data_IF_573749822801
#
_entry.id   IF_573749822801
#
_cell.length_a   1.000
_cell.length_b   1.000
_cell.length_c   1.000
_cell.angle_alpha   90.00
_cell.angle_beta   90.00
_cell.angle_gamma   90.00
#
_symmetry.space_group_name_H-M   'P 1'
#
loop_
_entity.id
_entity.type
_entity.pdbx_description
1 polymer ?
#
# COMPACT_ATOMS: atom_id res chain seq x y z
N UNK A 1 -14.24 -23.56 1.65
CA UNK A 1 -12.83 -23.82 1.38
C UNK A 1 -12.15 -22.69 0.34
N UNK A 2 -12.52 -21.17 1.05
CA UNK A 2 -12.15 -20.42 0.36
C UNK A 2 -11.82 -19.08 0.57
N UNK A 3 -10.88 -19.24 1.83
CA UNK A 3 -9.98 -18.26 2.46
C UNK A 3 -9.01 -18.36 2.02
N UNK A 4 -8.38 -19.34 1.22
CA UNK A 4 -7.07 -19.62 0.34
C UNK A 4 -7.13 -18.62 -0.62
N UNK A 5 -7.58 -18.42 -1.59
CA UNK A 5 -8.02 -17.97 -2.70
C UNK A 5 -7.90 -15.77 -2.01
N UNK A 6 -8.39 -15.52 -1.27
CA UNK A 6 -8.26 -14.25 -0.54
C UNK A 6 -7.20 -14.09 0.09
N UNK A 7 -6.29 -14.84 0.62
CA UNK A 7 -5.32 -15.05 1.01
C UNK A 7 -4.04 -14.75 0.10
N UNK A 8 -4.42 -15.23 -0.68
CA UNK A 8 -3.49 -15.18 -2.63
C UNK A 8 -3.41 -13.90 -2.84
N UNK A 9 -4.84 -13.68 -3.18
CA UNK A 9 -4.74 -11.98 -3.54
C UNK A 9 -4.24 -11.11 -3.02
N UNK A 10 -4.42 -11.26 -1.97
CA UNK A 10 -4.17 -9.83 -0.81
C UNK A 10 -1.98 -10.37 -0.53
N UNK A 11 -1.37 -11.32 -1.18
CA UNK A 11 -0.25 -11.44 -1.29
C UNK A 11 0.01 -10.84 -2.74
N UNK A 12 -0.31 -10.97 -3.36
CA UNK A 12 -0.43 -10.30 -5.02
C UNK A 12 0.84 -8.85 -4.56
N UNK A 13 1.46 -8.37 -5.13
CA UNK A 13 2.59 -7.13 -5.26
C UNK A 13 1.48 -5.89 -5.35
N UNK A 14 0.70 -6.41 -6.49
CA UNK A 14 -0.48 -4.99 -7.27
C UNK A 14 -1.73 -4.93 -6.42
N UNK A 15 -1.67 -5.76 -5.51
CA UNK A 15 -3.29 -5.69 -4.43
C UNK A 15 -2.18 -4.36 -3.44
N UNK A 16 -0.95 -5.38 -2.33
CA UNK A 16 -0.52 -4.70 -1.70
C UNK A 16 -0.14 -3.72 -1.69
N UNK A 17 0.16 -3.08 -2.76
CA UNK A 17 0.56 -1.75 -4.05
C UNK A 17 -0.72 -0.43 -3.67
N UNK A 18 -2.19 -1.17 -3.89
CA UNK A 18 -3.25 -0.76 -3.94
C UNK A 18 -3.90 -0.50 -2.75
N UNK A 19 -3.69 -1.37 -1.79
CA UNK A 19 -3.43 -1.15 -0.35
C UNK A 19 -3.15 -0.56 0.43
N UNK A 20 -1.71 -0.39 -0.21
CA UNK A 20 -0.98 0.61 0.94
C UNK A 20 -0.98 2.50 0.01
N UNK A 21 -1.30 2.21 -0.99
CA UNK A 21 -2.09 3.46 -1.02
C UNK A 21 -3.16 3.92 -0.74
N UNK A 22 -4.04 3.51 -0.42
CA UNK A 22 -4.54 3.81 -0.05
C UNK A 22 -5.36 3.62 1.36
N UNK A 23 -4.64 3.29 2.31
CA UNK A 23 -3.72 3.25 3.64
C UNK A 23 -3.33 4.73 3.53
N UNK A 24 -2.25 5.26 3.25
CA UNK A 24 -1.62 6.11 3.00
C UNK A 24 -2.99 7.67 2.78
N UNK A 25 -4.17 7.03 2.01
CA UNK A 25 -4.66 7.88 1.94
C UNK A 25 -6.49 7.89 2.76
N UNK A 26 -6.04 6.72 3.65
CA UNK A 26 -6.95 6.45 4.61
C UNK A 26 -8.85 6.33 3.80
N UNK A 27 -8.40 6.20 2.26
CA UNK A 27 -9.68 6.05 1.73
C UNK A 27 -9.34 5.44 -0.08
N UNK A 28 -10.75 4.44 0.03
CA UNK A 28 -10.38 3.64 -0.98
C UNK A 28 -11.58 3.86 -2.42
N UNK A 29 -11.51 4.31 -3.69
CA UNK A 29 -12.64 4.53 -4.51
C UNK A 29 -13.21 3.30 -4.35
N UNK A 30 -14.68 3.37 -4.66
CA UNK A 30 -15.53 2.20 -5.05
C UNK A 30 -15.23 1.62 -6.43
N UNK A 31 -14.92 2.52 -7.34
CA UNK A 31 -14.67 2.01 -8.64
C UNK A 31 -13.85 1.05 -8.79
N UNK A 32 -12.31 1.62 -7.78
CA UNK A 32 -10.90 0.61 -7.81
C UNK A 32 -11.50 -0.69 -7.18
N UNK A 33 -12.39 -0.66 -6.34
CA UNK A 33 -12.87 -2.20 -5.76
C UNK A 33 -13.81 -2.83 -6.32
N UNK A 34 -14.58 -2.28 -7.23
CA UNK A 34 -15.14 -2.76 -8.37
C UNK A 34 -14.75 -3.40 -9.72
N UNK A 35 -13.39 -2.65 -10.18
CA UNK A 35 -12.14 -3.17 -10.71
C UNK A 35 -11.68 -4.75 -10.54
N UNK A 36 -11.12 -4.49 -9.18
CA UNK A 36 -10.98 -5.70 -8.23
C UNK A 36 -11.20 -6.59 -8.61
N UNK A 37 -12.83 -6.63 -8.11
CA UNK A 37 -13.60 -7.69 -8.43
C UNK A 37 -14.04 -8.81 -9.56
N UNK A 38 -13.57 -7.51 -10.54
CA UNK A 38 -14.45 -7.92 -11.78
C UNK A 38 -13.28 -8.34 -12.72
N UNK A 39 -11.75 -8.21 -12.56
CA UNK A 39 -10.10 -8.88 -12.72
C UNK A 39 -10.03 -9.79 -12.28
N UNK A 40 -10.42 -10.26 -10.68
CA UNK A 40 -10.15 -11.38 -10.52
C UNK A 40 -11.08 -12.49 -9.86
N UNK A 41 -12.20 -11.77 -10.59
CA UNK A 41 -13.74 -12.56 -10.41
C UNK A 41 -14.17 -12.87 -9.09
N UNK A 42 -13.90 -12.14 -8.04
CA UNK A 42 -14.36 -12.44 -6.74
C UNK A 42 -15.72 -12.57 -6.23
N UNK A 43 -15.99 -13.62 -6.00
CA UNK A 43 -17.12 -14.61 -5.24
C UNK A 43 -17.30 -13.37 -4.34
N UNK A 44 -19.12 -13.58 -3.43
CA UNK A 44 -19.30 -12.71 -2.43
C UNK A 44 -18.69 -13.39 -1.33
N UNK A 45 -17.84 -14.41 -1.21
CA UNK A 45 -17.50 -14.73 0.24
C UNK A 45 -16.70 -13.79 0.26
N UNK A 46 -15.37 -13.25 -1.30
CA UNK A 46 -14.23 -13.00 -1.05
C UNK A 46 -13.90 -11.62 -1.08
N UNK A 47 -15.64 -10.89 -1.72
CA UNK A 47 -15.53 -9.72 -1.39
C UNK A 47 -15.64 -9.00 0.21
N UNK A 48 -16.57 -10.04 0.94
CA UNK A 48 -17.04 -9.46 2.11
C UNK A 48 -15.91 -9.29 3.07
N UNK A 49 -14.40 -10.65 2.45
CA UNK A 49 -13.60 -11.05 3.42
C UNK A 49 -12.74 -9.68 2.92
N UNK A 50 -12.67 -8.95 1.86
CA UNK A 50 -11.69 -7.76 1.27
C UNK A 50 -12.51 -6.41 1.79
N UNK A 51 -13.51 -6.75 1.94
CA UNK A 51 -14.20 -5.44 2.70
C UNK A 51 -13.55 -5.36 4.28
N UNK A 52 -14.02 -6.41 4.69
CA UNK A 52 -13.17 -6.37 6.00
C UNK A 52 -12.06 -6.09 6.56
N UNK A 53 -10.76 -6.52 5.58
CA UNK A 53 -9.57 -6.43 5.77
C UNK A 53 -9.51 -4.50 5.34
N UNK A 54 -10.12 -3.68 4.89
CA UNK A 54 -10.06 -2.73 4.45
C UNK A 54 -10.49 -1.65 5.84
N UNK A 55 -11.63 -2.25 6.60
CA UNK A 55 -12.10 -1.67 7.62
C UNK A 55 -11.34 -2.03 8.90
N UNK A 56 -10.51 -3.21 8.73
CA UNK A 56 -9.31 -3.47 9.97
C UNK A 56 -8.40 -2.82 9.77
N UNK A 57 -7.84 -2.36 8.50
CA UNK A 57 -7.01 -1.18 8.16
C UNK A 57 -6.95 -0.07 8.39
N UNK A 58 -8.43 0.66 8.40
CA UNK A 58 -9.04 1.82 8.52
C UNK A 58 -9.59 2.22 7.38
N UNK A 59 -9.54 1.62 6.02
CA UNK A 59 -9.76 2.22 5.02
C UNK A 59 -10.88 2.52 5.09
N UNK A 60 -11.29 4.25 4.04
CA UNK A 60 -13.20 4.09 4.14
C UNK A 60 -13.15 4.32 2.71
N UNK A 61 -14.31 3.59 2.28
CA UNK A 61 -14.58 3.09 0.79
C UNK A 61 -14.88 4.72 0.24
N UNK A 62 -15.04 5.13 -0.99
CA UNK A 62 -16.01 6.61 -1.11
C UNK A 62 -16.32 6.12 -2.48
N UNK A 63 -17.62 6.15 -1.97
CA UNK A 63 -18.19 6.16 -3.45
C UNK A 63 -17.48 7.93 -4.45
N UNK A 64 -17.46 7.56 -5.42
CA UNK A 64 -17.18 8.83 -6.29
C UNK A 64 -18.37 9.69 -6.73
N UNK A 65 -19.09 10.20 -5.41
CA UNK A 65 -19.90 11.41 -5.95
C UNK A 65 -19.23 12.13 -7.07
N UNK A 66 -19.09 12.76 -8.32
CA UNK A 66 -18.49 13.59 -9.11
C UNK A 66 -18.68 14.95 -8.24
N UNK A 67 -17.18 15.43 -8.30
CA UNK A 67 -16.29 17.18 -7.46
C UNK A 67 -15.80 16.55 -6.03
N UNK A 68 -14.69 16.26 -6.14
CA UNK A 68 -13.84 17.11 -5.95
C UNK A 68 -12.29 16.88 -6.11
N UNK A 69 -11.19 17.48 -6.68
CA UNK A 69 -9.84 17.45 -6.53
C UNK A 69 -9.20 17.47 -5.46
N UNK A 70 -7.91 16.92 -5.11
CA UNK A 70 -7.27 16.26 -4.22
C UNK A 70 -6.79 16.26 -2.65
N UNK A 71 -6.94 15.08 -1.90
CA UNK A 71 -6.55 15.14 -0.76
C UNK A 71 -4.68 15.91 -0.90
N UNK A 72 -3.79 16.45 -0.34
CA UNK A 72 -2.80 17.04 -0.51
C UNK A 72 -2.25 15.46 0.47
N UNK A 73 -1.40 14.99 -0.26
CA UNK A 73 -0.52 14.28 0.20
C UNK A 73 0.37 14.67 0.94
N UNK A 74 0.54 14.56 2.20
CA UNK A 74 1.27 14.60 3.25
C UNK A 74 2.77 13.93 2.37
N UNK A 75 3.38 15.19 2.34
CA UNK A 75 4.98 14.89 1.76
C UNK A 75 5.42 14.03 3.39
N UNK A 76 6.64 12.90 2.85
CA UNK A 76 7.34 12.09 3.74
C UNK A 76 7.03 11.03 4.38
N UNK A 77 7.50 9.74 3.89
CA UNK A 77 8.14 9.06 4.72
C UNK A 77 9.32 8.52 3.71
N UNK A 78 9.55 9.13 2.82
CA UNK A 78 11.62 8.46 3.13
C UNK A 78 11.61 8.98 3.91
N UNK A 79 12.26 7.59 5.48
CA UNK A 79 13.56 7.67 5.01
C UNK A 79 13.94 6.60 5.06
N UNK A 80 14.28 5.40 3.89
CA UNK A 80 15.24 4.34 3.49
C UNK A 80 16.77 5.54 3.57
N UNK A 81 17.16 5.58 4.90
CA UNK A 81 18.37 6.27 4.88
C UNK A 81 18.96 5.73 6.53
N UNK A 82 18.73 4.62 7.20
CA UNK A 82 19.56 3.83 7.84
C UNK A 82 20.50 2.99 7.18
N UNK A 83 20.82 2.85 6.14
CA UNK A 83 22.60 2.15 5.78
C UNK A 83 23.02 2.35 5.41
N UNK A 84 23.51 4.18 4.73
CA UNK A 84 24.49 4.83 4.06
C UNK A 84 25.14 5.51 5.32
N UNK A 85 24.81 5.25 6.80
CA UNK A 85 26.37 6.23 7.80
C UNK A 85 27.13 4.72 8.24
N UNK A 86 27.00 3.80 7.92
CA UNK A 86 28.27 2.58 8.31
C UNK A 86 28.98 2.84 7.02
N UNK A 87 28.85 2.75 6.25
CA UNK A 87 29.59 2.99 4.73
C UNK A 87 30.27 4.15 4.46
N UNK A 88 29.73 5.21 4.91
CA UNK A 88 30.42 6.40 4.78
C UNK A 88 31.29 7.29 5.76
N UNK A 89 31.10 6.25 7.18
CA UNK A 89 31.69 6.54 8.41
C UNK A 89 33.23 5.48 7.51
N UNK A 90 33.21 4.26 7.38
CA UNK A 90 34.04 3.43 6.85
C UNK A 90 35.41 4.18 6.08
N UNK A 91 34.42 4.72 4.73
CA UNK A 91 35.26 5.48 3.87
C UNK A 91 35.72 6.82 4.61
N UNK A 92 35.36 7.42 5.14
CA UNK A 92 35.75 8.54 6.04
C UNK A 92 37.40 8.54 6.55
N UNK A 93 37.29 6.82 7.58
CA UNK A 93 38.63 6.44 8.59
C UNK A 93 39.42 6.05 7.12
N UNK A 94 39.19 5.52 6.03
CA UNK A 94 39.91 4.70 5.25
C UNK A 94 40.72 6.14 4.66
N UNK A 95 40.00 7.31 4.52
CA UNK A 95 41.28 8.91 3.74
C UNK A 95 41.69 9.36 4.47
N UNK A 96 42.20 9.02 6.00
CA UNK A 96 43.28 9.50 6.99
C UNK A 96 44.14 9.09 7.23
N UNK A 97 44.37 8.17 6.31
CA UNK A 97 46.08 7.40 6.61
C UNK A 97 46.64 7.63 5.07
N UNK A 98 47.21 9.21 5.31
CA UNK A 98 48.55 9.33 4.14
C UNK A 98 49.29 8.39 4.80
N UNK A 99 49.85 7.53 3.81
CA UNK A 99 51.15 6.70 3.28
C UNK A 99 52.52 7.86 3.91
#
# INVERSE_FOLDING_TARGET
MTTIDIDHLLRNEEIQQLLEAAEQGGSLRSVEIVELIEAHELDALEQDAFFRELEQRGIEIVEEAKVEEPAPAPAAATPQETTTDALQLFLREAGRHQL
#
